data_IF_615994768517
#
_entry.id   IF_615994768517
#
_cell.length_a   1.000
_cell.length_b   1.000
_cell.length_c   1.000
_cell.angle_alpha   90.00
_cell.angle_beta   90.00
_cell.angle_gamma   90.00
#
_symmetry.space_group_name_H-M   'P 1'
#
loop_
_entity.id
_entity.type
_entity.pdbx_description
1 polymer ?
#
# COMPACT_ATOMS: atom_id res chain seq x y z
N UNK A 1 54.86 -2.51 26.68
CA UNK A 1 53.27 -2.06 26.50
C UNK A 1 52.92 -2.41 28.26
N UNK A 2 51.98 -1.64 28.61
CA UNK A 2 51.83 -1.27 29.58
C UNK A 2 50.08 -1.42 30.04
N UNK A 3 49.95 -1.81 31.39
CA UNK A 3 48.31 -2.38 31.16
C UNK A 3 47.27 -1.27 30.93
N UNK A 4 47.72 0.08 31.05
CA UNK A 4 46.66 1.10 30.71
C UNK A 4 46.72 1.19 29.54
N UNK A 5 47.39 0.63 28.76
CA UNK A 5 47.23 0.56 26.93
C UNK A 5 46.39 -0.41 26.62
N UNK A 6 46.70 -1.71 27.61
CA UNK A 6 45.42 -2.85 26.65
C UNK A 6 44.03 -2.61 27.45
N UNK A 7 44.10 -1.47 28.26
CA UNK A 7 42.50 -1.03 29.15
C UNK A 7 41.98 -0.11 27.58
N UNK A 8 42.88 0.84 27.77
CA UNK A 8 42.61 1.66 26.50
C UNK A 8 42.06 1.35 25.39
N UNK A 9 42.86 0.15 25.10
CA UNK A 9 42.23 -0.69 23.75
C UNK A 9 41.24 -1.17 23.50
N UNK A 10 40.77 -1.97 25.00
CA UNK A 10 39.82 -2.41 24.85
C UNK A 10 38.56 -1.49 25.04
N UNK A 11 38.72 -0.58 25.53
CA UNK A 11 37.77 0.84 25.93
C UNK A 11 37.43 1.23 24.86
N UNK A 12 38.13 1.83 23.41
CA UNK A 12 38.05 2.14 22.59
C UNK A 12 37.59 1.12 21.52
N UNK A 13 37.95 0.01 21.32
CA UNK A 13 37.17 -1.83 20.75
C UNK A 13 36.00 -1.34 21.06
N UNK A 14 35.11 -1.61 21.89
CA UNK A 14 34.23 -1.63 22.91
C UNK A 14 32.97 -0.50 21.90
N UNK A 15 33.74 0.56 21.74
CA UNK A 15 32.69 2.26 21.47
C UNK A 15 33.02 1.49 20.14
N UNK A 16 34.28 1.36 19.66
CA UNK A 16 33.97 1.28 17.84
C UNK A 16 32.63 0.21 17.88
N UNK A 17 32.59 -0.73 18.41
CA UNK A 17 31.70 -2.27 18.38
C UNK A 17 30.68 -1.63 18.48
N UNK A 18 30.27 -0.98 19.63
CA UNK A 18 28.61 -0.36 19.48
C UNK A 18 28.39 0.72 18.64
N UNK A 19 29.48 1.35 18.22
CA UNK A 19 28.52 2.15 17.10
C UNK A 19 28.77 1.29 15.78
N UNK A 20 29.58 0.59 15.47
CA UNK A 20 29.08 -0.23 14.14
C UNK A 20 27.63 -0.96 14.13
N UNK A 21 27.51 -0.96 15.21
CA UNK A 21 26.01 -1.89 15.70
C UNK A 21 25.09 -0.94 15.47
N UNK A 22 24.86 0.47 16.08
CA UNK A 22 23.76 1.35 16.22
C UNK A 22 23.70 1.36 14.37
N UNK A 23 25.08 1.41 13.43
CA UNK A 23 24.74 2.36 11.95
C UNK A 23 24.55 1.34 11.14
N UNK A 24 24.58 -0.35 11.84
CA UNK A 24 24.07 -1.24 11.20
C UNK A 24 22.38 -1.67 11.35
N UNK A 25 21.86 -0.69 12.98
CA UNK A 25 20.23 -1.25 13.23
C UNK A 25 20.01 -0.10 12.27
N UNK A 26 20.57 0.92 12.09
CA UNK A 26 19.85 2.01 11.18
C UNK A 26 19.46 1.39 9.31
N UNK A 27 20.88 0.86 9.34
CA UNK A 27 20.85 1.06 7.74
C UNK A 27 19.79 -0.43 7.05
N UNK A 28 19.60 -1.16 8.09
CA UNK A 28 18.39 -2.73 8.11
C UNK A 28 16.40 -1.61 8.35
N UNK A 29 16.46 -0.86 9.16
CA UNK A 29 15.45 0.06 8.96
C UNK A 29 14.95 0.50 8.06
N UNK A 30 16.19 1.48 7.48
CA UNK A 30 15.62 2.08 6.12
C UNK A 30 15.47 0.95 4.53
N UNK A 31 16.29 -0.47 4.53
CA UNK A 31 15.99 -1.46 3.57
C UNK A 31 14.31 -1.82 3.73
N UNK A 32 14.31 -1.97 5.26
CA UNK A 32 12.49 -2.97 5.87
C UNK A 32 11.23 -1.62 4.39
N UNK A 33 11.93 -0.41 5.30
CA UNK A 33 10.79 0.48 4.62
C UNK A 33 10.76 0.49 2.94
N UNK A 34 11.84 0.62 2.36
CA UNK A 34 12.07 0.48 1.03
C UNK A 34 11.45 -1.21 0.47
N UNK A 35 11.68 -2.22 1.15
CA UNK A 35 11.36 -3.38 0.95
C UNK A 35 9.75 -3.47 0.95
N UNK A 36 9.33 -3.11 1.87
CA UNK A 36 8.08 -3.04 2.53
C UNK A 36 6.77 -1.94 0.87
N UNK A 37 7.52 -0.93 1.16
CA UNK A 37 7.01 -0.11 -0.02
C UNK A 37 7.46 -0.69 -2.07
N UNK A 38 7.99 -1.39 -2.01
CA UNK A 38 8.44 -2.35 -2.99
C UNK A 38 6.78 -3.36 -3.20
N UNK A 39 7.12 -4.10 -1.97
CA UNK A 39 6.46 -5.45 -2.22
C UNK A 39 4.66 -4.73 -2.53
N UNK A 40 4.35 -3.38 -1.49
CA UNK A 40 3.54 -3.22 -1.81
C UNK A 40 2.81 -3.01 -3.00
N UNK A 41 4.19 -2.28 -4.19
CA UNK A 41 3.77 -1.79 -5.53
C UNK A 41 3.32 -2.87 -6.26
N UNK A 42 4.13 -4.20 -5.86
CA UNK A 42 4.05 -5.20 -6.67
C UNK A 42 2.78 -5.71 -6.61
N UNK A 43 2.92 -6.32 -5.55
CA UNK A 43 0.95 -6.68 -4.79
C UNK A 43 -0.31 -5.76 -5.54
N UNK A 44 0.28 -4.46 -5.90
CA UNK A 44 -1.12 -3.29 -6.37
C UNK A 44 -0.98 -3.30 -7.62
N UNK A 45 0.17 -3.81 -8.16
CA UNK A 45 0.64 -3.46 -9.77
C UNK A 45 -0.06 -4.88 -10.21
N UNK A 46 -0.24 -6.47 -9.46
CA UNK A 46 -0.92 -7.63 -10.00
C UNK A 46 -2.15 -7.61 -9.80
N UNK A 47 -2.85 -6.98 -8.96
CA UNK A 47 -4.37 -6.13 -8.90
C UNK A 47 -4.74 -5.61 -10.14
N UNK A 48 -3.44 -4.71 -10.67
CA UNK A 48 -4.17 -3.87 -11.84
C UNK A 48 -4.08 -4.58 -13.13
N UNK A 49 -3.36 -5.42 -13.32
CA UNK A 49 -3.24 -6.35 -14.30
C UNK A 49 -4.21 -7.12 -14.39
N UNK A 50 -4.85 -7.38 -13.23
CA UNK A 50 -6.02 -8.49 -12.88
C UNK A 50 -7.36 -7.57 -13.49
N UNK A 51 -7.13 -6.00 -13.11
CA UNK A 51 -8.59 -5.13 -13.32
C UNK A 51 -8.32 -4.87 -14.93
N UNK A 52 -7.38 -5.29 -15.84
CA UNK A 52 -6.72 -4.55 -16.90
C UNK A 52 -7.39 -5.62 -17.88
N UNK A 53 -7.45 -7.12 -17.73
CA UNK A 53 -8.12 -7.86 -17.97
C UNK A 53 -9.40 -8.58 -18.04
N UNK A 54 -10.21 -7.88 -17.18
CA UNK A 54 -11.50 -7.90 -16.75
C UNK A 54 -12.28 -6.69 -16.46
N UNK A 55 -12.17 -6.00 -17.71
CA UNK A 55 -13.31 -4.90 -18.01
C UNK A 55 -14.67 -4.73 -18.12
N UNK A 56 -15.22 -3.65 -17.33
CA UNK A 56 -16.40 -3.71 -18.67
C UNK A 56 -16.95 -3.22 -19.12
N UNK A 57 -17.30 -3.23 -20.28
CA UNK A 57 -16.93 -2.37 -21.63
C UNK A 57 -18.50 -1.26 -21.76
N UNK A 58 -18.30 -0.57 -22.20
CA UNK A 58 -19.51 0.37 -22.41
C UNK A 58 -19.05 1.17 -23.71
N UNK A 59 -20.24 1.05 -24.70
CA UNK A 59 -20.74 2.02 -25.78
C UNK A 59 -19.63 3.14 -25.58
N UNK A 60 -18.99 3.90 -26.24
CA UNK A 60 -18.22 5.32 -25.85
C UNK A 60 -19.06 6.31 -27.09
N UNK A 61 -19.68 7.45 -26.53
CA UNK A 61 -20.23 8.20 -27.18
C UNK A 61 -19.63 9.33 -27.59
N UNK A 62 -19.70 10.42 -28.70
CA UNK A 62 -18.83 11.32 -28.72
C UNK A 62 -19.92 12.65 -28.56
N UNK A 63 -19.08 13.56 -28.48
CA UNK A 63 -19.42 14.77 -27.51
C UNK A 63 -21.11 14.95 -28.46
N UNK A 64 -21.16 14.55 -29.67
CA UNK A 64 -23.17 14.89 -30.38
C UNK A 64 -23.76 13.35 -29.93
N UNK A 65 -23.22 12.40 -28.93
CA UNK A 65 -23.90 11.76 -28.74
C UNK A 65 -24.15 10.20 -29.44
N UNK A 66 -23.52 10.67 -30.71
CA UNK A 66 -23.23 9.16 -31.75
C UNK A 66 -21.77 8.53 -31.36
N UNK A 67 -22.45 7.29 -31.49
CA UNK A 67 -21.86 6.02 -31.41
C UNK A 67 -20.31 6.01 -31.50
N UNK A 68 -19.18 5.60 -31.20
CA UNK A 68 -17.91 5.88 -31.97
C UNK A 68 -17.57 4.52 -31.52
N UNK A 69 -16.34 4.11 -32.50
CA UNK A 69 -16.26 2.78 -32.62
C UNK A 69 -15.01 2.27 -31.29
N UNK A 70 -15.05 2.97 -30.05
CA UNK A 70 -14.21 2.63 -28.73
C UNK A 70 -15.15 2.13 -27.93
N UNK A 71 -14.28 1.45 -26.97
CA UNK A 71 -15.37 1.10 -26.10
C UNK A 71 -14.57 1.59 -24.65
N UNK A 72 -15.52 2.30 -23.99
CA UNK A 72 -15.19 2.73 -22.71
C UNK A 72 -15.07 1.66 -21.56
N UNK A 73 -13.82 1.82 -21.17
CA UNK A 73 -13.26 0.64 -20.08
C UNK A 73 -14.33 0.94 -18.35
N UNK A 74 -14.99 0.34 -17.56
CA UNK A 74 -15.45 0.80 -16.51
C UNK A 74 -14.59 -0.53 -15.76
N UNK A 75 -14.15 -0.28 -14.38
CA UNK A 75 -13.81 -1.13 -13.53
C UNK A 75 -14.68 -1.07 -12.13
N UNK A 76 -15.54 -0.84 -12.30
CA UNK A 76 -17.23 -0.41 -11.27
C UNK A 76 -17.33 -1.98 -10.08
N UNK A 77 -17.01 -3.11 -10.83
CA UNK A 77 -16.97 -4.19 -10.01
C UNK A 77 -15.96 -4.02 -9.27
N UNK A 78 -14.41 -3.68 -9.33
CA UNK A 78 -13.71 -3.49 -8.36
C UNK A 78 -13.80 -2.50 -7.29
N UNK A 79 -15.10 -1.23 -6.98
CA UNK A 79 -14.70 -0.54 -6.58
C UNK A 79 -15.25 -0.59 -4.94
N UNK A 80 -14.61 -0.37 -4.00
CA UNK A 80 -14.41 -0.79 -2.55
C UNK A 80 -15.10 0.32 -2.21
N UNK A 81 -15.16 0.49 -0.75
CA UNK A 81 -15.76 1.16 0.58
C UNK A 81 -15.65 1.06 1.80
N UNK A 82 -13.68 0.23 1.46
CA UNK A 82 -13.87 -0.27 2.83
C UNK A 82 -12.70 0.60 4.07
N UNK A 83 -12.92 0.71 5.14
CA UNK A 83 -12.60 1.72 6.35
C UNK A 83 -11.76 0.61 7.45
N UNK A 84 -12.24 -0.98 6.79
CA UNK A 84 -11.44 -1.95 7.69
C UNK A 84 -10.22 -2.15 7.20
N UNK A 85 -9.39 -2.67 9.07
CA UNK A 85 -8.36 -2.76 8.69
C UNK A 85 -8.19 -4.60 8.44
N UNK A 86 -7.16 -4.98 7.46
CA UNK A 86 -7.36 -6.16 6.87
C UNK A 86 -6.80 -7.17 7.70
N UNK A 87 -6.31 -6.97 8.72
CA UNK A 87 -6.06 -8.42 9.56
C UNK A 87 -7.36 -8.85 9.58
N UNK A 88 -8.19 -8.32 10.16
CA UNK A 88 -9.37 -9.14 10.76
C UNK A 88 -10.42 -9.41 8.95
N UNK A 89 -9.66 -9.61 8.67
CA UNK A 89 -10.73 -9.88 7.27
C UNK A 89 -10.70 -10.83 7.20
N UNK A 90 -11.95 -11.85 7.26
CA UNK A 90 -11.92 -12.98 6.74
C UNK A 90 -12.20 -13.12 5.33
N UNK A 91 -11.17 -13.46 4.30
CA UNK A 91 -11.53 -13.23 2.49
C UNK A 91 -11.62 -14.66 2.29
N UNK A 92 -13.07 -14.40 1.64
CA UNK A 92 -13.69 -15.60 1.49
C UNK A 92 -13.77 -15.74 0.10
N UNK A 93 -13.79 -15.01 -0.59
CA UNK A 93 -13.50 -15.36 -2.79
C UNK A 93 -12.38 -15.66 -2.92
N UNK A 94 -12.79 -17.36 -3.18
CA UNK A 94 -11.76 -17.84 -3.99
C UNK A 94 -11.63 -18.08 -5.15
N UNK A 95 -10.94 -17.94 -6.41
CA UNK A 95 -10.96 -18.18 -7.33
C UNK A 95 -12.19 -19.73 -7.86
N UNK A 96 -12.77 -19.69 -8.18
CA UNK A 96 -13.39 -20.56 -8.86
C UNK A 96 -13.39 -21.25 -10.60
N UNK A 97 -13.89 -22.02 -10.70
CA UNK A 97 -14.41 -22.61 -12.18
C UNK A 97 -15.25 -22.01 -12.77
N UNK A 98 -16.00 -21.07 -14.11
CA UNK A 98 -16.72 -20.20 -13.98
C UNK A 98 -17.41 -18.94 -13.38
N UNK A 99 -16.89 -17.82 -13.30
CA UNK A 99 -16.80 -17.32 -12.37
C UNK A 99 -17.28 -15.73 -13.33
N UNK A 100 -18.48 -15.36 -12.72
CA UNK A 100 -19.03 -13.81 -13.41
C UNK A 100 -17.79 -12.82 -13.41
N UNK A 101 -17.63 -11.56 -14.52
CA UNK A 101 -16.92 -10.62 -14.38
C UNK A 101 -16.87 -9.99 -12.62
N UNK A 102 -17.97 -9.68 -11.86
CA UNK A 102 -17.91 -9.53 -10.94
C UNK A 102 -17.43 -10.27 -9.60
N UNK A 103 -17.67 -12.06 -9.82
CA UNK A 103 -17.45 -12.60 -9.17
C UNK A 103 -15.72 -12.57 -9.02
N UNK A 104 -15.25 -12.71 -10.30
CA UNK A 104 -13.94 -12.51 -10.33
C UNK A 104 -13.35 -11.47 -9.84
N UNK A 105 -13.58 -9.99 -9.71
CA UNK A 105 -13.39 -9.35 -9.61
C UNK A 105 -13.25 -9.51 -7.90
N UNK A 106 -14.18 -9.86 -7.54
CA UNK A 106 -14.30 -9.81 -5.76
C UNK A 106 -13.05 -11.15 -5.16
N UNK A 107 -12.60 -12.17 -5.94
CA UNK A 107 -11.80 -12.68 -5.45
C UNK A 107 -10.09 -11.99 -6.41
N UNK A 108 -9.77 -11.28 -7.04
CA UNK A 108 -8.51 -10.32 -7.25
C UNK A 108 -8.99 -9.17 -6.13
N UNK A 109 -10.01 -8.79 -5.33
CA UNK A 109 -9.74 -7.70 -4.56
C UNK A 109 -9.54 -8.87 -3.01
N UNK A 110 -10.24 -9.64 -3.18
CA UNK A 110 -9.94 -10.59 -2.02
C UNK A 110 -8.01 -11.20 -1.95
N UNK A 111 -7.41 -12.08 -2.88
CA UNK A 111 -6.32 -12.17 -2.86
C UNK A 111 -5.26 -10.70 -2.89
N UNK A 112 -5.96 -9.87 -2.89
CA UNK A 112 -4.81 -8.51 -3.21
C UNK A 112 -5.12 -8.21 -1.86
N UNK A 113 -5.99 -8.25 -1.18
CA UNK A 113 -5.87 -7.85 0.04
C UNK A 113 -5.13 -8.80 1.32
N UNK A 114 -5.52 -10.11 0.61
CA UNK A 114 -4.95 -11.51 1.32
C UNK A 114 -3.55 -11.23 1.30
N UNK A 115 -2.83 -10.89 -0.03
CA UNK A 115 -1.37 -10.58 -0.27
C UNK A 115 -0.97 -8.99 0.98
N UNK A 116 -1.27 -8.15 0.77
CA UNK A 116 -1.21 -7.05 1.87
C UNK A 116 -1.06 -7.32 2.85
N UNK A 117 -1.93 -8.15 3.71
CA UNK A 117 -2.28 -8.73 4.97
C UNK A 117 -0.74 -9.81 5.36
N UNK A 118 -0.35 -10.20 4.34
CA UNK A 118 0.71 -11.50 4.41
C UNK A 118 1.55 -10.59 4.43
N UNK A 119 2.08 -9.40 3.58
CA UNK A 119 3.51 -9.19 3.48
C UNK A 119 3.66 -8.12 4.57
N UNK A 120 2.64 -7.67 5.26
CA UNK A 120 3.09 -6.47 6.40
C UNK A 120 2.41 -7.44 7.71
N UNK A 121 2.70 -8.42 7.91
CA UNK A 121 1.91 -8.96 9.43
C UNK A 121 1.97 -8.09 10.25
N UNK A 122 2.82 -7.14 10.75
CA UNK A 122 3.30 -5.96 11.80
C UNK A 122 2.57 -5.08 11.57
N UNK A 123 2.11 -4.64 10.46
CA UNK A 123 1.36 -3.22 10.46
C UNK A 123 0.40 -3.34 10.35
N UNK A 124 -0.62 -2.01 10.57
CA UNK A 124 -2.01 -2.08 10.33
C UNK A 124 -2.05 -1.64 8.92
N UNK A 125 -2.92 -2.32 8.48
CA UNK A 125 -2.97 -2.34 6.97
C UNK A 125 -4.46 -1.75 6.47
N UNK A 126 -4.60 -0.82 5.06
CA UNK A 126 -6.42 -0.63 5.05
C UNK A 126 -6.00 -0.24 3.11
N UNK A 127 -6.75 -0.71 2.80
CA UNK A 127 -6.83 -0.83 1.02
C UNK A 127 -8.06 -0.01 0.66
N UNK A 128 -8.26 1.11 -0.55
CA UNK A 128 -9.60 0.99 -1.30
C UNK A 128 -8.71 1.06 -2.62
N UNK A 129 -10.02 0.94 -3.41
CA UNK A 129 -10.24 1.32 -4.61
C UNK A 129 -11.45 1.49 -5.05
N UNK A 130 -11.17 3.25 -5.36
CA UNK A 130 -12.23 3.93 -5.65
C UNK A 130 -11.91 5.23 -6.94
N UNK A 131 -12.68 5.58 -7.38
CA UNK A 131 -12.58 7.24 -8.66
C UNK A 131 -12.06 7.68 -7.84
N UNK A 132 -11.17 8.88 -8.49
CA UNK A 132 -10.48 9.93 -8.22
C UNK A 132 -10.02 10.67 -8.79
N UNK A 133 -10.51 11.78 -9.13
CA UNK A 133 -9.69 13.18 -9.76
C UNK A 133 -8.77 13.64 -9.26
N UNK A 134 -8.66 13.95 -7.40
CA UNK A 134 -7.98 14.78 -7.48
C UNK A 134 -6.39 14.10 -7.11
N UNK A 135 -5.87 13.31 -6.99
CA UNK A 135 -4.67 12.54 -6.36
C UNK A 135 -4.70 12.73 -5.31
N UNK A 136 -5.47 13.06 -4.12
CA UNK A 136 -4.86 12.99 -3.03
C UNK A 136 -4.86 11.89 -1.86
N UNK A 137 -3.84 11.92 -1.66
CA UNK A 137 -3.34 10.72 -0.98
C UNK A 137 -3.71 10.27 0.29
N UNK A 138 -4.22 8.90 0.84
CA UNK A 138 -5.35 8.64 1.76
C UNK A 138 -4.54 8.76 2.91
N UNK A 139 -5.09 9.41 4.04
CA UNK A 139 -4.40 9.66 5.68
C UNK A 139 -4.84 8.97 6.59
N UNK A 140 -4.64 8.83 7.61
CA UNK A 140 -5.06 8.38 8.80
C UNK A 140 -5.57 8.91 10.04
N UNK A 141 -6.77 9.68 9.93
CA UNK A 141 -6.83 10.66 10.96
C UNK A 141 -8.08 10.26 11.52
N UNK A 142 -8.12 9.55 13.08
CA UNK A 142 -9.04 8.88 13.37
C UNK A 142 -9.60 7.87 12.76
N UNK A 143 -8.77 7.27 11.72
CA UNK A 143 -9.24 6.25 10.69
C UNK A 143 -9.03 6.42 9.71
N UNK A 144 -9.13 5.21 8.77
CA UNK A 144 -8.59 5.35 7.33
C UNK A 144 -9.78 6.28 6.46
N UNK A 145 -8.84 6.91 6.03
CA UNK A 145 -9.65 8.55 5.04
C UNK A 145 -8.83 8.01 3.58
N UNK A 146 -10.02 7.39 2.61
CA UNK A 146 -9.24 7.07 1.47
C UNK A 146 -8.92 8.78 0.56
N UNK A 147 -9.58 9.43 0.92
CA UNK A 147 -9.67 10.96 0.27
C UNK A 147 -10.19 10.55 -1.45
N UNK A 148 -10.66 10.08 -1.66
CA UNK A 148 -11.37 9.93 -2.95
C UNK A 148 -12.61 10.86 -3.28
N UNK A 149 -12.06 11.67 -4.33
CA UNK A 149 -13.11 12.50 -4.82
C UNK A 149 -14.72 11.85 -5.41
N UNK A 150 -14.98 10.68 -5.49
CA UNK A 150 -15.59 9.66 -6.40
C UNK A 150 -16.04 10.36 -8.00
N UNK A 151 -15.51 11.25 -8.31
CA UNK A 151 -15.52 11.94 -9.92
C UNK A 151 -14.51 11.39 -11.01
N UNK A 152 -14.89 11.91 -11.87
CA UNK A 152 -13.89 11.28 -13.29
C UNK A 152 -14.26 9.68 -13.26
N UNK A 153 -13.74 9.36 -14.14
CA UNK A 153 -13.84 8.35 -14.61
C UNK A 153 -12.07 7.37 -14.07
N UNK A 154 -11.16 7.98 -13.76
CA UNK A 154 -10.12 7.61 -13.25
C UNK A 154 -10.14 6.14 -11.96
N UNK A 155 -9.75 4.85 -12.31
CA UNK A 155 -9.92 4.40 -10.94
C UNK A 155 -8.59 4.28 -10.28
N UNK A 156 -8.67 4.48 -9.00
CA UNK A 156 -7.30 4.62 -8.76
C UNK A 156 -7.17 3.55 -7.44
N UNK A 157 -5.98 2.86 -7.23
CA UNK A 157 -5.81 1.87 -6.00
C UNK A 157 -5.25 2.54 -5.19
N UNK A 158 -5.70 2.66 -3.94
CA UNK A 158 -4.76 3.39 -2.51
C UNK A 158 -4.78 2.22 -1.88
N UNK A 159 -3.37 1.78 -0.66
CA UNK A 159 -3.04 1.58 0.02
C UNK A 159 -2.35 2.24 1.16
N UNK A 160 -2.92 1.97 2.90
CA UNK A 160 -2.28 2.65 3.56
C UNK A 160 -1.51 1.49 4.41
N UNK A 161 -0.92 1.83 5.23
CA UNK A 161 -0.26 1.16 6.29
C UNK A 161 0.49 1.95 7.45
N UNK A 162 0.10 1.68 8.89
CA UNK A 162 0.54 2.06 9.88
C UNK A 162 1.81 1.32 10.32
N UNK A 163 3.23 2.08 10.72
CA UNK A 163 4.45 1.07 11.43
C UNK A 163 3.84 1.85 12.80
N UNK A 164 4.72 1.13 13.47
CA UNK A 164 4.53 1.74 15.24
C UNK A 164 6.01 1.79 15.27
N UNK A 165 6.28 3.30 15.66
CA UNK A 165 7.61 3.81 16.02
C UNK A 165 7.95 3.97 18.00
N UNK A 166 8.84 3.36 18.17
CA UNK A 166 9.41 3.24 19.50
C UNK A 166 9.52 4.56 20.33
N UNK A 167 9.90 5.91 19.16
CA UNK A 167 10.12 7.25 19.66
C UNK A 167 9.46 7.67 18.56
N UNK A 168 8.91 9.06 18.96
CA UNK A 168 8.17 10.13 18.17
C UNK A 168 9.79 10.95 17.83
N UNK A 169 9.85 10.30 16.53
CA UNK A 169 10.89 10.93 15.61
C UNK A 169 10.37 12.60 14.97
N UNK A 170 10.77 13.41 16.15
CA UNK A 170 10.00 14.73 15.41
C UNK A 170 11.37 14.91 14.43
N UNK A 171 12.57 14.78 14.30
CA UNK A 171 13.20 14.66 13.07
C UNK A 171 12.82 14.37 11.50
N UNK A 172 12.11 13.76 11.37
CA UNK A 172 11.95 13.25 9.55
C UNK A 172 10.84 14.34 9.57
N UNK A 173 10.25 14.84 8.72
CA UNK A 173 9.19 15.34 8.06
C UNK A 173 8.07 14.04 7.70
N UNK A 174 7.67 13.13 8.53
CA UNK A 174 6.66 11.80 8.58
C UNK A 174 5.43 12.07 9.06
N UNK A 175 4.82 11.80 8.08
CA UNK A 175 2.95 11.85 8.33
C UNK A 175 3.18 11.01 9.31
N UNK A 176 2.51 11.50 10.40
CA UNK A 176 2.70 10.69 12.05
C UNK A 176 0.70 10.79 12.19
N UNK A 177 0.55 9.79 12.80
CA UNK A 177 -0.85 9.58 13.35
C UNK A 177 -0.50 8.50 15.37
N UNK A 178 -0.97 9.54 16.07
CA UNK A 178 -0.15 9.11 17.21
C UNK A 178 0.92 8.08 17.43
N UNK A 179 1.17 7.42 18.10
CA UNK A 179 2.78 6.59 17.53
C UNK A 179 2.97 5.87 16.75
N UNK A 180 2.18 6.00 15.27
CA UNK A 180 2.52 5.30 14.39
C UNK A 180 3.33 6.27 13.23
N UNK A 181 3.90 5.90 12.04
CA UNK A 181 4.22 6.71 10.87
C UNK A 181 3.04 6.02 10.41
N UNK A 182 2.43 7.18 9.17
CA UNK A 182 1.56 6.61 8.09
C UNK A 182 2.18 6.95 6.54
N UNK A 183 2.42 5.37 6.39
CA UNK A 183 2.32 5.01 4.82
C UNK A 183 1.79 5.35 3.57
N UNK A 184 1.80 5.47 2.16
CA UNK A 184 0.86 5.29 1.46
C UNK A 184 1.71 4.97 0.17
N UNK A 185 0.69 4.11 -0.62
CA UNK A 185 0.84 3.64 -1.55
C UNK A 185 -0.27 4.61 -2.70
N UNK A 186 -0.25 4.71 -3.56
CA UNK A 186 -1.35 4.93 -5.09
C UNK A 186 -0.82 4.88 -6.25
N UNK A 187 -1.73 3.74 -7.16
CA UNK A 187 -1.48 3.80 -8.75
C UNK A 187 -2.70 3.49 -9.19
N UNK A 188 -2.97 4.69 -10.17
CA UNK A 188 -3.41 4.66 -11.56
C UNK A 188 -3.81 3.38 -12.50
N UNK A 189 -5.23 2.69 -12.62
CA UNK A 189 -5.20 1.82 -13.68
C UNK A 189 -5.32 2.51 -14.91
N UNK A 190 -4.52 2.34 -15.68
CA UNK A 190 -4.65 2.95 -17.47
C UNK A 190 -5.55 2.60 -17.91
N UNK A 191 -6.39 3.17 -18.62
CA UNK A 191 -7.28 2.58 -19.62
C UNK A 191 -6.43 2.15 -20.90
#
# INVERSE_FOLDING_TARGET
MTLIEVLIAMFVLAIGVLALLAVQLRTVSNVRESENQTTVAQITQNLIEGMLINPTLSEETDTAGDKTSRYKKSYDAYITSSSEQLKDSKQTNEFKDKMTKAQLAQAQIAQFKADLAKALPEAQVFSTICKDSSGAEPTYENGFNAKCDDKGDTTIVKVLWLQDVEEENTAKNLNTSGHHVVYTYQSRVRD
#
